data_IF_059103213197
#
_entry.id   IF_059103213197
#
_cell.length_a   1.000
_cell.length_b   1.000
_cell.length_c   1.000
_cell.angle_alpha   90.00
_cell.angle_beta   90.00
_cell.angle_gamma   90.00
#
_symmetry.space_group_name_H-M   'P 1'
#
loop_
_entity.id
_entity.type
_entity.pdbx_description
1 polymer ?
#
# COMPACT_ATOMS: atom_id res chain seq x y z
N UNK A 1 -11.90 -14.81 5.17
CA UNK A 1 -11.11 -14.56 3.91
C UNK A 1 -10.51 -13.18 4.38
N UNK A 2 -9.64 -13.44 4.43
CA UNK A 2 -8.67 -11.75 4.35
C UNK A 2 -8.65 -10.80 3.31
N UNK A 3 -9.21 -9.46 3.19
CA UNK A 3 -8.84 -8.69 1.90
C UNK A 3 -7.78 -8.13 2.09
N UNK A 4 -6.23 -8.98 0.65
CA UNK A 4 -5.06 -8.35 0.23
C UNK A 4 -5.38 -7.80 -0.81
N UNK A 5 -4.81 -6.68 -0.89
CA UNK A 5 -4.11 -5.93 -2.18
C UNK A 5 -2.82 -6.03 -2.19
N UNK A 6 -2.50 -5.81 -3.63
CA UNK A 6 -1.13 -5.64 -3.48
C UNK A 6 -1.26 -4.06 -4.67
N UNK A 7 0.10 -3.44 -4.36
CA UNK A 7 -0.04 -1.84 -5.23
C UNK A 7 1.62 -1.76 -5.50
N UNK A 8 1.80 -1.45 -6.49
CA UNK A 8 3.26 -0.62 -7.32
C UNK A 8 2.90 0.45 -6.64
N UNK A 9 3.65 1.52 -5.30
CA UNK A 9 3.37 2.67 -5.04
C UNK A 9 4.70 3.57 -5.73
N UNK A 10 4.72 4.04 -6.66
CA UNK A 10 5.69 4.94 -7.06
C UNK A 10 7.21 4.38 -6.80
N UNK A 11 7.16 2.79 -7.34
CA UNK A 11 8.48 1.77 -8.13
C UNK A 11 8.49 1.14 -6.31
N UNK A 12 7.74 1.34 -5.71
CA UNK A 12 7.66 0.64 -4.33
C UNK A 12 6.47 -0.36 -4.15
N UNK A 13 6.51 -2.10 -4.63
CA UNK A 13 6.09 -2.89 -4.10
C UNK A 13 5.50 -3.05 -2.27
N UNK A 14 4.04 -2.57 -2.36
CA UNK A 14 3.30 -3.14 -1.18
C UNK A 14 2.66 -3.69 -0.95
N UNK A 15 2.10 -4.35 0.33
CA UNK A 15 0.64 -5.38 0.03
C UNK A 15 -0.14 -4.44 1.53
N UNK A 16 -1.27 -4.22 0.92
CA UNK A 16 -2.25 -3.58 2.03
C UNK A 16 -3.54 -4.81 2.56
N UNK A 17 -3.38 -5.26 3.85
CA UNK A 17 -4.01 -6.46 4.29
C UNK A 17 -5.46 -5.74 5.26
N UNK A 18 -6.32 -6.28 5.41
CA UNK A 18 -7.27 -6.11 6.49
C UNK A 18 -7.64 -7.07 7.42
N UNK A 19 -7.44 -6.46 8.98
CA UNK A 19 -7.09 -7.18 9.87
C UNK A 19 -7.93 -6.77 11.02
N UNK A 20 -8.76 -6.96 11.73
CA UNK A 20 -9.85 -7.08 12.55
C UNK A 20 -10.28 -4.97 12.21
N UNK A 21 -10.85 -5.09 11.30
CA UNK A 21 -11.10 -3.79 10.92
C UNK A 21 -9.98 -2.67 10.72
N UNK A 22 -8.65 -3.30 10.53
CA UNK A 22 -7.53 -1.93 10.33
C UNK A 22 -6.17 -2.45 9.02
N UNK A 23 -6.11 -2.18 8.61
CA UNK A 23 -5.22 -1.73 7.75
C UNK A 23 -4.06 -1.94 7.92
N UNK A 24 -2.98 -3.08 7.56
CA UNK A 24 -1.08 -3.86 7.76
C UNK A 24 -1.03 -3.34 6.55
N UNK A 25 -0.16 -2.27 6.27
CA UNK A 25 0.70 -2.36 5.06
C UNK A 25 2.33 -2.94 5.53
N UNK A 26 2.62 -3.78 4.27
CA UNK A 26 3.76 -4.29 4.28
C UNK A 26 4.10 -3.89 2.76
N UNK A 27 6.05 -3.87 3.15
CA UNK A 27 6.60 -3.79 1.85
C UNK A 27 7.11 -4.93 1.90
N UNK A 28 6.74 -5.15 0.28
CA UNK A 28 6.90 -6.44 -0.36
C UNK A 28 8.93 -6.70 -0.98
N UNK A 29 9.66 -7.45 -0.30
CA UNK A 29 10.96 -7.40 -0.47
C UNK A 29 11.46 -8.07 -1.69
N UNK A 30 12.13 -8.63 -1.54
CA UNK A 30 12.87 -9.77 -2.92
C UNK A 30 12.75 -11.15 -1.76
N UNK A 31 12.57 -12.12 -2.74
CA UNK A 31 12.60 -13.29 -1.90
C UNK A 31 11.36 -14.01 -1.01
N UNK A 32 9.85 -13.03 -1.58
CA UNK A 32 8.27 -13.26 -0.47
C UNK A 32 8.60 -12.48 0.98
N UNK A 33 9.71 -12.12 1.10
CA UNK A 33 9.97 -10.82 2.67
C UNK A 33 8.99 -10.48 3.05
N UNK A 34 8.42 -10.30 3.53
CA UNK A 34 7.45 -8.89 3.80
C UNK A 34 8.42 -8.06 5.30
N UNK A 35 7.89 -6.65 5.19
CA UNK A 35 8.64 -6.40 6.13
C UNK A 35 6.84 -4.84 6.64
N UNK A 36 6.67 -5.02 8.19
CA UNK A 36 5.69 -4.25 8.01
C UNK A 36 6.05 -2.88 8.16
N UNK A 37 5.43 -1.48 7.54
CA UNK A 37 5.56 -0.62 6.96
C UNK A 37 4.97 0.81 7.88
N UNK A 38 5.79 0.92 8.99
CA UNK A 38 5.66 1.02 10.03
C UNK A 38 5.08 2.89 10.18
N UNK A 39 5.43 3.19 8.87
CA UNK A 39 5.44 4.91 8.77
C UNK A 39 4.44 5.05 7.51
N UNK A 40 3.36 3.97 7.20
CA UNK A 40 2.26 4.16 6.66
C UNK A 40 1.23 3.49 7.39
N UNK A 41 -0.15 4.59 7.36
CA UNK A 41 -0.72 4.79 8.48
C UNK A 41 -2.55 5.19 7.65
N UNK A 42 -3.28 3.82 7.66
CA UNK A 42 -4.22 3.83 6.47
C UNK A 42 -5.79 4.12 7.34
N UNK A 43 -6.57 4.81 7.78
CA UNK A 43 -7.55 4.77 8.53
C UNK A 43 -8.09 3.89 8.42
N UNK A 44 -8.92 3.08 9.42
CA UNK A 44 -10.23 2.17 8.83
C UNK A 44 -11.49 2.25 8.23
N UNK A 45 -11.80 3.29 8.10
CA UNK A 45 -12.85 3.86 7.33
C UNK A 45 -12.53 3.92 6.01
N UNK A 46 -11.14 4.13 5.33
CA UNK A 46 -10.95 4.07 3.79
C UNK A 46 -11.94 2.49 3.22
N UNK A 47 -12.16 2.67 2.41
CA UNK A 47 -12.81 1.81 1.85
C UNK A 47 -11.62 0.92 1.06
N UNK A 48 -12.24 -0.51 0.73
CA UNK A 48 -11.07 -1.09 -0.39
C UNK A 48 -10.85 -0.26 -1.81
N UNK A 49 -12.11 -0.21 -2.10
CA UNK A 49 -11.85 0.83 -3.75
C UNK A 49 -11.23 1.85 -3.50
N UNK A 50 -11.05 2.64 -2.43
CA UNK A 50 -10.46 4.02 -2.09
C UNK A 50 -9.04 3.95 -1.57
N UNK A 51 -8.10 2.53 -1.51
CA UNK A 51 -7.10 2.41 -0.99
C UNK A 51 -6.24 2.94 -1.77
N UNK A 52 -6.51 2.86 -3.42
CA UNK A 52 -5.47 3.55 -4.70
C UNK A 52 -5.27 4.89 -4.24
N UNK A 53 -6.61 5.55 -4.22
CA UNK A 53 -6.17 7.09 -4.40
C UNK A 53 -5.66 7.33 -2.94
N UNK A 54 -6.10 6.97 -1.93
CA UNK A 54 -5.95 7.17 -0.53
C UNK A 54 -4.16 7.24 -0.29
N UNK A 55 -3.31 6.20 -1.45
CA UNK A 55 -1.97 5.87 -1.35
C UNK A 55 -1.18 6.73 -2.07
N UNK A 56 -2.05 7.37 -3.31
CA UNK A 56 -1.70 8.10 -3.72
C UNK A 56 -1.38 9.21 -3.12
N UNK A 57 -2.50 10.21 -2.48
CA UNK A 57 -1.57 11.55 -1.89
C UNK A 57 -1.28 10.79 -0.60
N UNK A 58 -1.03 9.92 0.44
CA UNK A 58 -0.10 9.98 1.54
C UNK A 58 1.27 9.78 1.23
N UNK A 59 1.53 8.92 0.21
CA UNK A 59 2.94 8.68 -0.41
C UNK A 59 2.95 9.14 -1.45
N UNK A 60 2.92 10.43 -2.25
CA UNK A 60 3.03 11.41 -2.86
C UNK A 60 4.29 11.84 -3.25
N UNK A 61 4.79 11.87 -1.94
CA UNK A 61 5.99 12.35 -1.96
C UNK A 61 7.72 11.41 -2.44
N UNK A 62 6.84 9.96 -2.75
CA UNK A 62 7.69 9.04 -3.30
C UNK A 62 7.72 9.13 -5.08
N UNK A 63 7.11 10.01 -5.38
CA UNK A 63 7.17 9.83 -6.78
C UNK A 63 8.15 10.14 -7.51
N UNK A 64 8.53 9.43 -8.28
CA UNK A 64 9.85 9.72 -9.13
C UNK A 64 9.72 9.95 -11.21
N UNK A 65 10.10 10.37 -11.17
CA UNK A 65 9.51 11.00 -13.38
C UNK A 65 9.57 9.39 -13.50
N UNK A 66 9.88 8.16 -13.04
CA UNK A 66 10.48 7.22 -13.84
C UNK A 66 8.71 6.05 -13.46
N UNK A 67 8.52 6.49 -11.72
CA UNK A 67 7.37 5.63 -11.42
C UNK A 67 6.13 7.37 -10.84
N UNK A 68 5.48 7.47 -11.34
CA UNK A 68 4.83 8.77 -10.92
C UNK A 68 2.99 8.62 -10.81
N UNK A 69 3.09 6.81 -10.35
CA UNK A 69 1.53 6.39 -9.95
C UNK A 69 1.65 5.57 -9.07
N UNK A 70 0.76 5.42 -7.86
CA UNK A 70 0.00 3.60 -7.83
C UNK A 70 -0.47 3.33 -8.77
N UNK A 71 -0.04 1.84 -8.71
CA UNK A 71 -0.84 1.05 -9.71
C UNK A 71 -1.25 -0.34 -9.23
N UNK A 72 -2.39 -1.31 -9.24
CA UNK A 72 -2.50 -2.55 -8.81
C UNK A 72 -1.39 -3.70 -9.83
N UNK A 73 -1.64 -4.71 -8.49
CA UNK A 73 -0.44 -5.72 -9.04
C UNK A 73 -1.31 -7.24 -9.06
#
# INVERSE_FOLDING_TARGET
MWENMKFNAYGRKIEVVRSNEKWEVFFLGDEGKKRIAQDIFIPSDVRQKDLKNYLEDILHEWAAPENDQVIDL
#
